data_IF_479336038781
#
_entry.id   IF_479336038781
#
_cell.length_a   1.000
_cell.length_b   1.000
_cell.length_c   1.000
_cell.angle_alpha   90.00
_cell.angle_beta   90.00
_cell.angle_gamma   90.00
#
_symmetry.space_group_name_H-M   'P 1'
#
loop_
_entity.id
_entity.type
_entity.pdbx_description
1 polymer ?
#
# COMPACT_ATOMS: atom_id res chain seq x y z
N UNK A 1 42.91 -18.98 24.50
CA UNK A 1 42.81 -18.66 23.29
C UNK A 1 41.49 -19.33 22.35
N UNK A 2 40.47 -18.15 22.39
CA UNK A 2 39.19 -18.10 21.69
C UNK A 2 39.34 -18.64 20.41
N UNK A 3 38.91 -19.93 19.75
CA UNK A 3 39.09 -20.25 18.68
C UNK A 3 38.12 -19.61 17.77
N UNK A 4 38.04 -18.66 17.00
CA UNK A 4 37.17 -18.11 16.68
C UNK A 4 36.41 -18.60 15.18
N UNK A 5 35.07 -18.74 15.68
CA UNK A 5 34.46 -19.53 14.70
C UNK A 5 34.51 -18.50 13.60
N UNK A 6 34.61 -19.79 12.11
CA UNK A 6 35.02 -18.76 11.30
C UNK A 6 33.31 -17.90 10.36
N UNK A 7 32.22 -18.74 10.62
CA UNK A 7 31.36 -18.00 10.37
C UNK A 7 31.21 -16.49 11.30
N UNK A 8 31.46 -16.49 12.63
CA UNK A 8 31.64 -15.49 13.38
C UNK A 8 32.34 -14.18 12.41
N UNK A 9 33.33 -14.46 12.01
CA UNK A 9 34.48 -14.29 11.37
C UNK A 9 34.01 -13.72 9.84
N UNK A 10 33.24 -13.94 9.27
CA UNK A 10 32.69 -13.44 8.09
C UNK A 10 31.23 -12.85 8.45
N UNK A 11 30.65 -12.97 9.12
CA UNK A 11 29.80 -11.80 10.03
C UNK A 11 30.55 -10.80 10.33
N UNK A 12 31.43 -10.31 10.89
CA UNK A 12 32.26 -8.71 11.25
C UNK A 12 32.76 -8.51 10.49
N UNK A 13 33.36 -9.44 9.44
CA UNK A 13 34.11 -9.33 7.45
C UNK A 13 32.77 -8.22 7.15
N UNK A 14 31.92 -8.43 7.01
CA UNK A 14 30.26 -8.11 6.50
C UNK A 14 30.41 -8.36 5.10
N UNK A 15 29.16 -9.39 4.36
CA UNK A 15 28.47 -9.91 3.23
C UNK A 15 29.06 -9.14 1.72
N UNK A 16 29.33 -7.85 1.57
CA UNK A 16 29.68 -6.89 0.56
C UNK A 16 31.63 -7.36 0.02
N UNK A 17 32.06 -7.56 1.54
CA UNK A 17 33.53 -7.67 1.65
C UNK A 17 34.27 -9.25 1.81
N UNK A 18 33.25 -10.03 2.00
CA UNK A 18 33.05 -11.67 2.03
C UNK A 18 32.64 -11.85 0.57
N UNK A 19 31.93 -11.31 -0.22
CA UNK A 19 31.68 -11.57 -1.55
C UNK A 19 32.76 -11.27 -2.84
N UNK A 20 33.58 -9.94 -2.23
CA UNK A 20 34.17 -9.82 -2.80
C UNK A 20 35.88 -10.60 -3.06
N UNK A 21 36.00 -10.65 -1.81
CA UNK A 21 36.84 -11.57 -1.68
C UNK A 21 36.74 -12.90 -1.99
N UNK A 22 35.15 -13.69 -2.40
CA UNK A 22 35.20 -14.93 -2.89
C UNK A 22 35.23 -14.67 -4.10
N UNK A 23 35.24 -13.72 -5.06
CA UNK A 23 35.47 -13.26 -6.26
C UNK A 23 36.76 -13.27 -6.75
N UNK A 24 37.28 -12.07 -6.07
CA UNK A 24 38.73 -12.14 -5.98
C UNK A 24 39.71 -13.96 -5.55
N UNK A 25 39.35 -14.73 -5.50
CA UNK A 25 39.47 -16.44 -5.22
C UNK A 25 40.49 -16.19 -3.83
N UNK A 26 40.62 -15.37 -3.18
CA UNK A 26 41.20 -15.28 -1.86
C UNK A 26 40.55 -16.02 -0.57
N UNK A 27 39.57 -16.53 -1.00
CA UNK A 27 39.23 -17.60 0.35
C UNK A 27 39.43 -19.19 0.01
N UNK A 28 40.57 -19.18 -0.35
CA UNK A 28 41.13 -20.67 -0.73
C UNK A 28 40.93 -20.86 -1.95
N UNK A 29 41.41 -21.95 -2.61
CA UNK A 29 41.13 -22.48 -3.89
C UNK A 29 39.83 -23.62 -4.24
N UNK A 30 39.00 -22.88 -5.43
CA UNK A 30 37.93 -23.71 -5.41
C UNK A 30 37.69 -25.14 -5.04
N UNK A 31 36.41 -25.26 -4.81
CA UNK A 31 36.34 -27.04 -4.05
C UNK A 31 36.98 -27.28 -2.84
N UNK A 32 37.83 -26.10 -1.83
CA UNK A 32 38.52 -26.47 -0.37
C UNK A 32 37.06 -26.66 0.24
N UNK A 33 37.64 -27.08 1.57
CA UNK A 33 36.60 -27.27 2.50
C UNK A 33 35.81 -25.31 3.00
N UNK A 34 37.26 -24.75 3.48
CA UNK A 34 37.31 -23.32 3.08
C UNK A 34 36.23 -22.46 2.38
N UNK A 35 36.88 -22.77 1.10
CA UNK A 35 36.17 -22.38 -0.43
C UNK A 35 34.46 -22.15 0.08
N UNK A 36 34.10 -23.83 0.05
CA UNK A 36 32.92 -24.09 0.31
C UNK A 36 32.25 -23.71 1.40
N UNK A 37 32.63 -23.49 2.32
CA UNK A 37 32.41 -23.17 3.62
C UNK A 37 31.69 -21.62 3.95
N UNK A 38 33.01 -20.51 3.20
CA UNK A 38 32.25 -19.39 2.91
C UNK A 38 31.08 -19.31 1.64
N UNK A 39 31.22 -20.22 0.29
CA UNK A 39 30.66 -19.85 -0.52
C UNK A 39 29.07 -20.17 0.02
N UNK A 40 28.39 -21.47 0.94
CA UNK A 40 27.84 -22.19 1.36
C UNK A 40 27.19 -20.73 2.47
N UNK A 41 27.84 -19.98 3.04
CA UNK A 41 27.62 -18.87 4.21
C UNK A 41 27.05 -17.99 3.33
N UNK A 42 27.82 -17.59 2.03
CA UNK A 42 27.47 -16.51 1.33
C UNK A 42 25.75 -16.28 1.01
N UNK A 43 25.78 -17.72 0.36
CA UNK A 43 24.26 -18.44 -0.37
C UNK A 43 23.29 -17.99 0.56
N UNK A 44 23.11 -18.67 1.86
CA UNK A 44 22.46 -18.45 2.95
C UNK A 44 22.25 -17.26 3.68
N UNK A 45 23.00 -16.13 3.34
CA UNK A 45 22.79 -14.83 3.64
C UNK A 45 22.24 -14.13 2.14
N UNK A 46 22.35 -14.41 1.26
CA UNK A 46 22.13 -14.18 -0.11
C UNK A 46 20.17 -14.79 -0.15
N UNK A 47 20.01 -15.45 0.41
CA UNK A 47 18.58 -16.72 0.39
C UNK A 47 17.72 -15.87 1.74
N UNK A 48 18.71 -15.24 2.74
CA UNK A 48 17.69 -14.87 4.31
C UNK A 48 17.55 -13.28 3.53
N UNK A 49 18.15 -12.36 2.73
CA UNK A 49 17.74 -11.23 1.98
C UNK A 49 16.74 -11.10 0.88
N UNK A 50 16.70 -12.17 0.03
CA UNK A 50 15.74 -12.39 -0.82
C UNK A 50 14.80 -13.12 0.08
N UNK A 51 14.45 -13.85 0.85
CA UNK A 51 12.95 -13.53 1.65
C UNK A 51 12.47 -12.19 2.53
N UNK A 52 13.67 -12.03 3.48
CA UNK A 52 13.21 -10.64 3.55
C UNK A 52 12.61 -9.68 2.57
N UNK A 53 12.50 -9.52 1.66
CA UNK A 53 12.81 -8.42 0.42
C UNK A 53 11.38 -8.73 -0.09
N UNK A 54 11.12 -10.88 -0.27
CA UNK A 54 9.50 -11.03 -0.56
C UNK A 54 8.78 -10.40 0.49
N UNK A 55 8.94 -10.54 2.07
CA UNK A 55 8.02 -10.72 2.96
C UNK A 55 7.65 -9.01 2.82
N UNK A 56 8.68 -8.26 2.71
CA UNK A 56 8.60 -7.10 2.34
C UNK A 56 7.75 -6.43 1.36
N UNK A 57 7.67 -7.55 0.31
CA UNK A 57 6.90 -6.96 -0.99
C UNK A 57 5.35 -6.90 -0.73
N UNK A 58 5.17 -9.03 -0.08
CA UNK A 58 4.35 -8.79 0.26
C UNK A 58 3.24 -7.97 1.45
N UNK A 59 4.05 -7.67 2.42
CA UNK A 59 3.41 -6.60 3.21
C UNK A 59 2.92 -5.31 2.90
N UNK A 60 4.00 -5.24 1.33
CA UNK A 60 3.45 -3.76 1.09
C UNK A 60 2.53 -4.04 -0.15
N UNK A 61 1.91 -5.33 -0.75
CA UNK A 61 1.34 -5.44 -1.57
C UNK A 61 -0.27 -5.54 -0.53
N UNK A 62 -0.59 -5.77 0.56
CA UNK A 62 -1.31 -6.45 1.60
C UNK A 62 -2.18 -5.23 2.36
N UNK A 63 -0.91 -4.02 2.24
CA UNK A 63 -1.03 -2.52 2.71
C UNK A 63 -1.88 -1.93 1.02
N UNK A 64 -1.38 -2.38 0.30
CA UNK A 64 -2.00 -1.25 -0.89
C UNK A 64 -3.90 -1.99 -1.18
N UNK A 65 -3.61 -3.38 -1.06
CA UNK A 65 -4.62 -4.06 -0.86
C UNK A 65 -6.42 -3.04 0.08
N UNK A 66 -5.82 -3.50 1.36
CA UNK A 66 -6.23 -2.47 2.54
C UNK A 66 -6.60 -1.06 2.00
N UNK A 67 -5.53 -0.13 1.77
CA UNK A 67 -6.09 1.45 1.43
C UNK A 67 -6.94 1.14 -0.01
N UNK A 68 -6.90 0.43 -0.65
CA UNK A 68 -7.68 -0.02 -2.07
C UNK A 68 -8.73 -0.03 -1.73
N UNK A 69 -9.36 -1.10 -1.13
CA UNK A 69 -10.23 -1.69 -0.19
C UNK A 69 -11.22 -0.57 0.55
N UNK A 70 -10.69 0.34 1.22
CA UNK A 70 -10.89 1.19 2.14
C UNK A 70 -11.52 2.57 1.35
N UNK A 71 -10.72 3.25 0.22
CA UNK A 71 -11.15 3.86 -1.03
C UNK A 71 -11.92 3.74 -1.30
N UNK A 72 -12.54 2.41 -2.12
CA UNK A 72 -13.50 1.84 -2.83
C UNK A 72 -15.09 1.87 -1.50
N UNK A 73 -14.50 1.60 -0.73
CA UNK A 73 -15.50 1.54 0.57
C UNK A 73 -16.56 3.22 0.92
N UNK A 74 -15.43 4.06 0.85
CA UNK A 74 -15.73 5.90 0.78
C UNK A 74 -16.30 6.27 -0.03
N UNK A 75 -15.75 5.52 -1.62
CA UNK A 75 -16.19 6.24 -2.80
C UNK A 75 -17.73 6.02 -2.78
N UNK A 76 -18.01 4.39 -2.41
CA UNK A 76 -19.61 3.72 -2.51
C UNK A 76 -20.45 4.49 -1.59
N UNK A 77 -20.04 5.09 -0.50
CA UNK A 77 -20.79 5.77 0.49
C UNK A 77 -21.18 7.06 0.04
N UNK A 78 -19.83 7.83 -0.69
CA UNK A 78 -20.29 8.86 -1.17
C UNK A 78 -21.28 9.24 -2.27
N UNK A 79 -21.06 7.98 -2.82
CA UNK A 79 -22.21 8.00 -3.79
C UNK A 79 -23.42 8.34 -3.74
N UNK A 80 -23.37 7.08 -2.52
CA UNK A 80 -24.72 6.96 -2.06
C UNK A 80 -25.33 8.29 -1.31
N UNK A 81 -24.59 9.14 -1.03
CA UNK A 81 -24.85 10.26 -0.78
C UNK A 81 -25.33 10.86 -1.64
N UNK A 82 -24.18 11.43 -2.89
CA UNK A 82 -24.71 12.32 -3.53
C UNK A 82 -25.86 11.74 -4.51
N UNK A 83 -26.41 10.57 -4.65
CA UNK A 83 -27.84 10.19 -4.58
C UNK A 83 -28.81 10.45 -4.21
N UNK A 84 -28.74 10.35 -2.95
CA UNK A 84 -29.67 10.95 -1.64
C UNK A 84 -29.97 12.53 -2.09
N UNK A 85 -28.29 13.52 -2.07
CA UNK A 85 -29.03 14.66 -2.42
C UNK A 85 -29.48 14.96 -3.45
N UNK A 86 -29.35 14.28 -4.10
CA UNK A 86 -29.79 14.52 -6.25
C UNK A 86 -31.39 14.29 -5.94
N UNK A 87 -32.00 13.09 -5.35
CA UNK A 87 -33.03 12.59 -5.09
C UNK A 87 -33.62 13.95 -4.42
N UNK A 88 -33.07 14.50 -3.17
CA UNK A 88 -33.62 15.52 -2.03
C UNK A 88 -33.93 17.02 -2.52
N UNK A 89 -32.85 17.26 -3.74
CA UNK A 89 -33.23 18.65 -4.44
C UNK A 89 -34.26 18.20 -5.45
N UNK A 90 -34.10 17.13 -5.75
CA UNK A 90 -35.63 17.03 -7.43
C UNK A 90 -36.71 17.23 -6.82
N UNK A 91 -37.03 16.54 -5.25
CA UNK A 91 -37.98 17.15 -5.05
C UNK A 91 -38.40 18.53 -4.06
N UNK A 92 -37.62 19.08 -3.73
CA UNK A 92 -37.72 20.48 -3.39
C UNK A 92 -37.95 21.13 -4.77
N UNK A 93 -37.43 21.42 -5.84
CA UNK A 93 -37.56 21.45 -6.87
C UNK A 93 -39.07 21.73 -7.35
N UNK A 94 -39.44 20.33 -6.94
CA UNK A 94 -40.97 20.09 -7.41
C UNK A 94 -41.89 20.66 -6.63
N UNK A 95 -41.50 21.20 -5.25
CA UNK A 95 -42.45 22.28 -4.18
C UNK A 95 -42.17 23.16 -4.64
N UNK A 96 -41.01 23.85 -4.86
CA UNK A 96 -40.63 25.31 -4.83
C UNK A 96 -41.93 25.69 -6.49
N UNK A 97 -42.02 24.38 -7.32
CA UNK A 97 -42.75 24.67 -8.44
C UNK A 97 -43.83 25.08 -7.92
N UNK A 98 -44.66 24.36 -7.04
CA UNK A 98 -46.03 24.41 -6.43
C UNK A 98 -45.98 25.65 -5.82
N UNK A 99 -45.33 25.92 -4.85
CA UNK A 99 -45.24 27.20 -4.21
C UNK A 99 -45.41 28.17 -4.81
N UNK A 100 -44.85 28.67 -5.63
CA UNK A 100 -44.82 29.46 -6.95
C UNK A 100 -46.05 29.75 -7.55
N UNK A 101 -46.55 28.65 -8.09
CA UNK A 101 -47.92 28.60 -8.97
C UNK A 101 -48.94 29.01 -7.43
N UNK A 102 -49.20 28.60 -6.39
CA UNK A 102 -49.99 28.49 -5.27
C UNK A 102 -50.01 30.38 -4.52
N UNK A 103 -48.45 30.98 -5.09
CA UNK A 103 -48.14 32.70 -4.63
C UNK A 103 -48.85 33.46 -5.91
N UNK A 104 -48.57 32.77 -7.52
CA UNK A 104 -49.09 33.42 -8.53
C UNK A 104 -50.29 33.82 -8.39
N UNK A 105 -51.45 32.39 -8.29
CA UNK A 105 -52.71 32.19 -7.83
C UNK A 105 -53.08 33.19 -6.71
N UNK A 106 -52.62 33.48 -5.73
CA UNK A 106 -52.75 34.23 -4.30
C UNK A 106 -52.40 35.73 -4.88
N UNK A 107 -51.77 35.93 -5.77
CA UNK A 107 -51.38 37.29 -5.93
C UNK A 107 -52.49 37.95 -7.12
N UNK A 108 -52.86 36.89 -8.17
CA UNK A 108 -54.20 37.11 -8.57
C UNK A 108 -55.37 37.82 -8.16
N UNK A 109 -55.38 36.58 -7.12
CA UNK A 109 -56.87 37.13 -6.20
C UNK A 109 -56.76 38.02 -5.35
N UNK A 110 -56.11 38.71 -4.95
CA UNK A 110 -55.27 39.90 -3.92
C UNK A 110 -55.45 41.01 -4.59
N UNK A 111 -55.21 40.71 -6.51
CA UNK A 111 -55.59 42.03 -6.93
C UNK A 111 -57.32 42.43 -7.68
N UNK A 112 -57.71 41.33 -7.13
CA UNK A 112 -59.29 41.57 -7.58
C UNK A 112 -59.95 41.38 -6.23
N UNK A 113 -59.08 41.86 -5.07
CA UNK A 113 -60.27 41.71 -3.73
C UNK A 113 -59.27 42.90 -3.22
N UNK A 114 -58.50 43.77 -3.39
CA UNK A 114 -57.94 44.73 -3.66
C UNK A 114 -59.15 46.20 -4.04
#
# INVERSE_FOLDING_TARGET
>A
MVAHNLFTQLEELGLPRVKNDLAMGKCGQVGSEHHNAVSSWVKLQDEALAAAAAARADEREDRMISISANALSIAKEDLAIARSSAESARLQARWAMWAAIIATVAAIVAMFKA
#
